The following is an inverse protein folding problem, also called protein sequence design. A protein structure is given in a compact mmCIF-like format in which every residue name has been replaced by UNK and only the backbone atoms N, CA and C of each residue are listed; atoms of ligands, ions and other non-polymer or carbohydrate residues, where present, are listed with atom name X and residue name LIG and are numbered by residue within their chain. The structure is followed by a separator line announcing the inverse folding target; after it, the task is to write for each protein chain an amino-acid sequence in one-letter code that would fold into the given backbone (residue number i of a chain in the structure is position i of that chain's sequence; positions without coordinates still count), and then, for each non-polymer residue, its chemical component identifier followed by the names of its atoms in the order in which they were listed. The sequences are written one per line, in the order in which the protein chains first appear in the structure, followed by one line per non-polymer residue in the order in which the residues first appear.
data_IF_096975793911
#
_entry.id   IF_096975793911
#
_cell.length_a   1.000
_cell.length_b   1.000
_cell.length_c   1.000
_cell.angle_alpha   90.00
_cell.angle_beta   90.00
_cell.angle_gamma   90.00
#
_symmetry.space_group_name_H-M   'P 1'
#
loop_
_entity.id
_entity.type
_entity.pdbx_description
1 polymer ?
#
# COMPACT_ATOMS: atom_id res chain seq x y z
N UNK A 1 -21.79 8.62 -16.69
CA UNK A 1 -21.19 9.72 -16.31
C UNK A 1 -20.72 10.06 -17.26
N UNK A 2 -20.87 11.63 -17.74
CA UNK A 2 -20.32 12.07 -18.88
C UNK A 2 -18.87 12.42 -18.44
N UNK A 3 -17.29 12.24 -19.00
CA UNK A 3 -16.18 12.67 -18.82
C UNK A 3 -16.20 14.02 -18.53
N UNK A 4 -16.37 14.75 -16.97
CA UNK A 4 -16.22 16.52 -17.01
C UNK A 4 -14.46 16.32 -17.36
N UNK A 5 -13.67 17.58 -17.47
CA UNK A 5 -12.37 17.77 -17.52
C UNK A 5 -12.03 17.46 -16.30
N UNK A 6 -10.34 17.00 -16.56
CA UNK A 6 -9.79 16.55 -15.36
C UNK A 6 -9.16 17.72 -14.48
N UNK A 7 -9.96 18.03 -13.15
CA UNK A 7 -9.32 19.27 -12.23
C UNK A 7 -7.92 19.42 -12.20
N UNK A 8 -7.57 20.48 -12.46
CA UNK A 8 -6.14 20.90 -12.99
C UNK A 8 -4.82 20.84 -11.94
N UNK A 9 -5.57 20.06 -10.42
CA UNK A 9 -4.68 19.61 -9.07
C UNK A 9 -4.44 18.34 -9.11
N UNK A 10 -2.83 18.15 -8.55
CA UNK A 10 -2.91 16.46 -8.92
C UNK A 10 -3.64 15.77 -7.56
N UNK A 11 -3.90 16.23 -6.67
CA UNK A 11 -4.55 15.44 -5.54
C UNK A 11 -5.80 15.42 -5.87
N UNK A 12 -6.73 16.51 -6.18
CA UNK A 12 -8.34 16.14 -6.70
C UNK A 12 -8.15 15.13 -8.46
N UNK A 13 -6.98 14.96 -9.26
CA UNK A 13 -6.98 14.18 -10.60
C UNK A 13 -6.70 13.03 -9.75
N UNK A 14 -5.87 12.54 -8.63
CA UNK A 14 -5.77 11.17 -8.06
C UNK A 14 -7.28 10.70 -7.50
N UNK A 15 -7.47 11.29 -6.94
CA UNK A 15 -9.25 11.60 -5.65
C UNK A 15 -10.36 11.15 -6.72
N UNK A 16 -10.04 11.87 -7.90
CA UNK A 16 -11.33 11.87 -9.24
C UNK A 16 -11.19 10.47 -9.95
N UNK A 17 -9.62 10.02 -10.08
CA UNK A 17 -9.41 8.69 -10.48
C UNK A 17 -9.47 7.37 -9.59
N UNK A 18 -9.53 7.92 -8.13
CA UNK A 18 -9.54 6.70 -7.20
C UNK A 18 -10.98 6.83 -6.85
N UNK A 19 -11.78 7.77 -7.05
CA UNK A 19 -13.37 6.87 -6.31
C UNK A 19 -13.81 5.53 -6.71
N UNK A 20 -13.39 5.11 -8.09
CA UNK A 20 -13.66 3.54 -7.81
C UNK A 20 -12.76 2.39 -7.10
N UNK A 21 -11.94 2.89 -6.45
CA UNK A 21 -10.97 1.92 -6.17
C UNK A 21 -10.50 2.20 -4.83
N UNK A 22 -11.28 3.00 -3.85
CA UNK A 22 -11.54 3.43 -2.42
C UNK A 22 -11.74 2.00 -1.58
N UNK A 23 -12.31 0.96 -2.12
CA UNK A 23 -12.56 -0.31 -1.06
C UNK A 23 -11.25 -1.14 -1.09
N UNK A 24 -10.47 -1.02 -2.27
CA UNK A 24 -9.14 -1.80 -2.75
C UNK A 24 -8.21 -1.11 -1.99
N UNK A 25 -7.80 0.46 -2.25
CA UNK A 25 -6.85 0.79 -0.93
C UNK A 25 -7.28 0.92 0.36
N UNK A 26 -8.51 1.31 0.74
CA UNK A 26 -8.75 0.93 2.12
C UNK A 26 -8.26 -0.20 2.98
N UNK A 27 -8.63 -1.56 1.88
CA UNK A 27 -8.46 -3.08 2.13
C UNK A 27 -7.00 -2.64 2.83
N UNK A 28 -6.01 -2.17 1.47
CA UNK A 28 -4.31 -2.30 1.58
C UNK A 28 -4.08 -1.10 2.71
N UNK A 29 -4.44 -0.39 2.83
CA UNK A 29 -4.17 0.60 3.71
C UNK A 29 -4.12 -0.07 5.14
N UNK A 30 -4.95 -0.87 5.37
CA UNK A 30 -5.76 -1.65 6.82
C UNK A 30 -4.52 -2.77 6.98
N UNK A 31 -4.67 -3.79 5.39
CA UNK A 31 -3.25 -4.33 5.85
C UNK A 31 -1.78 -3.88 6.17
N UNK A 32 -1.42 -2.58 5.60
CA UNK A 32 -0.31 -2.45 5.94
C UNK A 32 -0.38 -1.69 7.23
N UNK A 33 -1.16 -0.97 7.88
CA UNK A 33 -1.34 -0.65 9.27
C UNK A 33 -1.29 -1.94 10.04
N UNK A 34 -2.13 -3.11 9.94
CA UNK A 34 -1.83 -4.40 10.65
C UNK A 34 -0.21 -5.11 10.71
N UNK A 35 0.57 -4.70 9.50
CA UNK A 35 1.85 -5.26 9.49
C UNK A 35 2.71 -4.46 10.10
N UNK A 36 2.54 -3.19 10.08
CA UNK A 36 3.16 -2.12 11.19
C UNK A 36 3.05 -2.30 12.59
N UNK A 37 1.68 -2.32 12.73
CA UNK A 37 1.45 -2.80 14.19
C UNK A 37 1.72 -3.78 14.89
N UNK A 38 1.92 -5.11 14.02
CA UNK A 38 2.71 -6.20 14.43
C UNK A 38 4.60 -6.19 14.45
N UNK A 39 4.89 -5.47 13.49
CA UNK A 39 6.27 -5.19 14.00
C UNK A 39 6.77 -4.25 14.83
N UNK A 40 5.48 -3.22 15.54
CA UNK A 40 5.89 -2.49 16.42
C UNK A 40 5.91 -3.36 17.97
N UNK A 41 4.67 -4.12 17.81
CA UNK A 41 4.11 -5.14 19.00
C UNK A 41 5.43 -5.94 19.32
N UNK A 42 6.46 -6.46 18.21
CA UNK A 42 7.65 -7.08 18.07
C UNK A 42 8.48 -6.59 18.64
N UNK A 43 8.64 -5.26 18.39
CA UNK A 43 9.88 -4.29 19.10
C UNK A 43 10.12 -4.46 20.74
N UNK A 44 8.25 -4.30 20.85
CA UNK A 44 8.25 -4.30 22.61
C UNK A 44 8.40 -5.71 23.31
N UNK A 45 7.86 -6.84 21.97
CA UNK A 45 8.18 -8.20 22.86
C UNK A 45 10.47 -8.60 22.84
N UNK A 46 10.52 -7.84 21.58
CA UNK A 46 12.25 -8.26 22.08
C UNK A 46 12.63 -7.47 23.18
N UNK A 47 12.32 -6.44 23.67
CA UNK A 47 12.45 -5.63 25.51
C UNK A 47 12.15 -6.87 25.80
N UNK A 48 11.04 -6.88 26.20
CA UNK A 48 10.49 -8.48 27.19
C UNK A 48 11.53 -9.15 27.71
N UNK A 49 11.87 -10.17 26.25
CA UNK A 49 12.46 -10.82 26.38
C UNK A 49 14.30 -10.98 26.87
N UNK A 50 14.43 -9.78 26.81
CA UNK A 50 15.75 -9.21 26.96
C UNK A 50 15.78 -8.62 28.58
N UNK A 51 14.46 -8.20 28.93
CA UNK A 51 14.62 -8.19 30.52
C UNK A 51 14.56 -9.51 31.03
N UNK A 52 13.80 -10.40 30.66
CA UNK A 52 13.36 -11.77 30.80
C UNK A 52 15.17 -12.74 31.29
N UNK A 53 15.43 -12.22 30.35
CA UNK A 53 16.90 -13.51 29.95
C UNK A 53 17.92 -12.21 31.40
N UNK A 54 17.59 -11.12 31.18
CA UNK A 54 18.77 -10.72 32.62
C UNK A 54 17.94 -10.60 34.00
N UNK A 55 16.85 -10.78 34.11
CA UNK A 55 16.46 -11.17 35.49
C UNK A 55 16.14 -12.64 36.11
N UNK A 56 15.99 -13.84 35.31
CA UNK A 56 15.82 -14.91 35.48
C UNK A 56 16.85 -16.39 35.22
N UNK A 57 17.26 -17.01 35.92
CA UNK A 57 17.75 -18.16 36.68
C UNK A 57 17.33 -19.13 35.23
N UNK A 58 18.60 -19.48 34.43
CA UNK A 58 18.30 -20.41 32.97
C UNK A 58 18.45 -21.78 32.67
N UNK A 59 17.64 -22.20 33.90
CA UNK A 59 17.25 -23.71 34.22
C UNK A 59 15.43 -23.98 34.52
N UNK A 60 15.08 -22.63 34.58
CA UNK A 60 13.77 -22.86 34.68
C UNK A 60 12.51 -22.03 33.73
N UNK A 61 13.35 -21.23 33.03
CA UNK A 61 13.21 -20.81 31.79
C UNK A 61 12.62 -21.26 30.71
N UNK A 62 13.39 -22.06 30.46
CA UNK A 62 13.09 -22.96 29.33
C UNK A 62 11.72 -23.68 29.11
N UNK A 63 11.64 -24.36 30.69
CA UNK A 63 10.57 -25.15 30.81
C UNK A 63 8.95 -24.43 31.13
N UNK A 64 9.09 -23.61 31.36
CA UNK A 64 7.46 -22.36 32.04
C UNK A 64 7.54 -21.32 30.78
N UNK A 65 8.53 -21.16 30.05
CA UNK A 65 8.17 -19.96 28.83
C UNK A 65 8.27 -20.39 27.69
N UNK A 66 9.30 -21.08 27.21
CA UNK A 66 9.39 -21.85 25.91
C UNK A 66 7.44 -21.93 25.57
N UNK A 67 6.83 -21.95 25.74
CA UNK A 67 5.61 -22.64 25.20
C UNK A 67 4.96 -20.85 24.84
N UNK A 68 4.80 -19.91 25.48
CA UNK A 68 4.82 -18.64 25.15
C UNK A 68 5.41 -18.16 24.02
N UNK A 69 7.12 -18.59 24.21
CA UNK A 69 8.12 -18.09 23.33
C UNK A 69 8.20 -18.36 21.87
N UNK A 70 7.39 -20.10 21.91
CA UNK A 70 7.13 -20.73 20.35
C UNK A 70 6.18 -20.39 19.80
N UNK A 71 5.01 -20.29 20.78
CA UNK A 71 3.73 -19.48 20.43
C UNK A 71 3.90 -18.04 19.60
N UNK A 72 5.02 -17.10 20.31
CA UNK A 72 5.03 -15.90 19.82
C UNK A 72 6.25 -16.08 18.76
N UNK A 73 7.13 -17.13 18.63
CA UNK A 73 8.13 -17.24 17.06
C UNK A 73 7.33 -17.99 16.42
N UNK A 74 6.13 -18.55 16.30
CA UNK A 74 4.76 -19.20 15.26
C UNK A 74 4.42 -17.75 14.57
N UNK A 75 3.90 -17.15 15.63
CA UNK A 75 3.34 -16.02 14.64
C UNK A 75 4.10 -14.60 14.17
N UNK A 76 5.74 -14.60 14.86
CA UNK A 76 6.23 -14.06 13.89
C UNK A 76 6.67 -14.82 12.39
N UNK A 77 7.23 -16.01 12.85
CA UNK A 77 7.40 -16.40 11.38
C UNK A 77 6.27 -17.40 10.62
N UNK A 78 4.86 -16.86 10.83
CA UNK A 78 4.24 -17.42 10.42
C UNK A 78 2.81 -15.96 9.86
N UNK A 79 2.30 -15.49 11.05
CA UNK A 79 1.51 -14.69 10.67
C UNK A 79 2.16 -13.23 10.11
N UNK A 80 3.16 -12.84 10.14
CA UNK A 80 3.90 -11.67 9.54
C UNK A 80 4.32 -11.60 8.07
N UNK A 81 4.76 -13.03 7.80
CA UNK A 81 5.24 -13.07 6.30
C UNK A 81 3.45 -13.92 5.66
N UNK A 82 2.72 -14.09 6.25
CA UNK A 82 1.80 -14.22 5.75
C UNK A 82 0.68 -13.11 5.52
N UNK A 83 0.81 -11.87 6.60
CA UNK A 83 -0.25 -10.40 6.35
C UNK A 83 0.55 -10.07 5.18
N UNK A 84 2.04 -10.24 5.23
CA UNK A 84 2.85 -9.41 3.87
C UNK A 84 2.61 -10.19 2.87
N UNK A 85 2.45 -11.49 2.55
CA UNK A 85 2.13 -11.74 1.40
C UNK A 85 0.47 -11.47 1.33
N UNK A 86 -0.67 -11.59 2.07
CA UNK A 86 -1.90 -11.10 1.49
C UNK A 86 -1.85 -9.84 1.32
N UNK A 87 -0.71 -8.66 2.08
CA UNK A 87 -0.80 -7.48 1.18
C UNK A 87 -0.16 -7.14 -0.73
N UNK A 88 0.89 -8.20 -0.08
CA UNK A 88 1.26 -8.06 -1.79
C UNK A 88 0.16 -8.52 -2.87
N UNK A 89 -0.18 -10.01 -2.38
CA UNK A 89 -1.08 -10.64 -3.16
C UNK A 89 -2.01 -9.37 -3.96
N UNK A 90 -2.96 -8.99 -2.79
CA UNK A 90 -3.59 -8.07 -2.92
C UNK A 90 -3.25 -6.53 -3.81
N UNK A 91 -2.32 -6.46 -3.91
CA UNK A 91 -1.58 -4.88 -4.40
C UNK A 91 -1.50 -5.47 -5.45
N UNK A 92 -0.60 -6.66 -5.88
CA UNK A 92 0.30 -7.45 -7.14
C UNK A 92 -1.18 -8.08 -7.97
N UNK A 93 -2.38 -8.21 -7.22
CA UNK A 93 -3.45 -8.83 -8.70
C UNK A 93 -4.84 -7.75 -8.59
N UNK A 94 -4.64 -6.81 -7.40
CA UNK A 94 -5.88 -5.62 -7.84
C UNK A 94 -5.38 -4.13 -8.35
N UNK A 95 -4.49 -4.05 -7.98
CA UNK A 95 -3.93 -2.08 -8.10
C UNK A 95 -2.76 -2.81 -9.13
N UNK A 96 -1.82 -3.35 -9.65
CA UNK A 96 -1.22 -3.84 -10.98
C UNK A 96 -2.17 -3.95 -12.00
N UNK A 97 -3.04 -4.52 -11.67
CA UNK A 97 -3.88 -4.65 -13.38
C UNK A 97 -5.11 -4.13 -13.67
N UNK A 98 -5.87 -3.94 -12.46
CA UNK A 98 -7.29 -3.00 -12.70
C UNK A 98 -7.28 -1.84 -12.83
N UNK A 99 -5.99 -0.94 -12.17
CA UNK A 99 -6.21 0.00 -11.94
C UNK A 99 -5.46 1.07 -13.30
N UNK A 100 -4.79 0.28 -13.91
CA UNK A 100 -4.20 1.15 -15.43
C UNK A 100 -5.10 1.21 -16.07
N UNK A 101 -5.49 -0.17 -16.33
CA UNK A 101 -6.67 -0.76 -17.16
C UNK A 101 -8.24 0.24 -17.40
N UNK A 102 -8.56 1.20 -16.10
CA UNK A 102 -9.03 1.58 -16.10
C UNK A 102 -9.22 3.11 -16.44
N UNK A 103 -7.68 3.41 -15.88
CA UNK A 103 -7.07 4.97 -16.38
C UNK A 103 -6.98 5.00 -17.96
N UNK A 104 -6.57 4.14 -18.72
CA UNK A 104 -6.77 3.82 -20.11
C UNK A 104 -7.80 3.86 -20.95
N UNK A 105 -9.00 3.62 -20.01
CA UNK A 105 -10.00 3.48 -20.68
C UNK A 105 -10.87 4.71 -20.52
N UNK A 106 -10.82 5.38 -19.56
CA UNK A 106 -11.03 7.06 -19.50
C UNK A 106 -10.58 7.94 -20.47
N UNK A 107 -9.21 7.76 -20.65
CA UNK A 107 -8.34 8.47 -21.40
C UNK A 107 -8.57 8.13 -23.08
N UNK A 108 -8.43 7.60 -23.13
CA UNK A 108 -8.92 6.85 -24.55
C UNK A 108 -10.51 7.19 -25.14
N UNK A 109 -11.49 7.04 -23.98
CA UNK A 109 -12.88 7.73 -24.61
C UNK A 109 -12.63 9.70 -24.20
N UNK A 110 -11.65 10.13 -23.46
CA UNK A 110 -11.35 11.57 -23.74
C UNK A 110 -10.57 11.95 -25.07
N UNK A 111 -9.76 11.33 -25.98
CA UNK A 111 -9.44 11.58 -26.46
C UNK A 111 -10.39 11.43 -27.98
N UNK A 112 -10.59 10.20 -28.01
CA UNK A 112 -12.05 10.24 -29.03
C UNK A 112 -13.11 11.55 -29.15
N UNK A 113 -13.20 12.46 -28.11
CA UNK A 113 -14.10 13.61 -28.55
C UNK A 113 -13.05 14.85 -28.63
N UNK A 114 -11.70 14.87 -28.47
CA UNK A 114 -11.19 15.88 -29.47
C UNK A 114 -10.78 16.44 -30.64
N UNK A 115 -10.79 17.64 -30.69
CA UNK A 115 -10.91 18.77 -31.93
C UNK A 115 -9.40 18.12 -33.28
N UNK A 116 -9.96 18.39 -34.21
CA UNK A 116 -9.14 17.43 -35.63
C UNK A 116 -8.04 18.57 -35.54
N UNK A 117 -8.14 19.61 -35.20
CA UNK A 117 -6.63 20.37 -34.80
C UNK A 117 -5.59 20.15 -34.25
N UNK A 118 -6.39 19.27 -32.83
CA UNK A 118 -5.13 18.93 -31.82
C UNK A 118 -4.51 17.64 -31.98
N UNK A 119 -4.87 16.95 -33.30
CA UNK A 119 -4.23 15.72 -34.13
C UNK A 119 -3.51 15.93 -35.19
N UNK A 120 -3.55 17.54 -35.60
CA UNK A 120 -2.83 17.69 -36.34
C UNK A 120 -1.43 18.59 -35.77
N UNK A 121 -1.43 18.81 -34.90
CA UNK A 121 -0.60 19.79 -33.97
C UNK A 121 0.07 18.36 -33.36
N UNK A 122 -0.15 17.55 -32.73
CA UNK A 122 0.51 16.32 -32.27
C UNK A 122 0.50 15.10 -32.79
N UNK A 123 1.54 14.52 -33.05
CA UNK A 123 1.74 12.97 -33.77
C UNK A 123 0.97 11.83 -32.45
N UNK A 124 0.10 11.10 -33.16
CA UNK A 124 -0.77 9.96 -32.36
C UNK A 124 0.21 8.86 -31.58
N UNK A 125 1.27 9.14 -31.88
CA UNK A 125 2.26 8.24 -31.03
C UNK A 125 2.71 8.54 -29.83
N UNK A 126 3.38 10.25 -29.48
CA UNK A 126 3.51 11.06 -28.79
C UNK A 126 2.51 10.80 -27.63
N UNK A 127 1.17 11.18 -27.97
CA UNK A 127 -0.08 10.97 -27.60
C UNK A 127 -0.14 9.90 -26.68
N UNK A 128 -0.02 9.00 -27.73
CA UNK A 128 -0.22 7.26 -26.80
C UNK A 128 1.06 6.98 -25.97
N UNK A 129 1.99 7.56 -26.01
CA UNK A 129 2.92 7.24 -25.11
C UNK A 129 2.92 7.66 -24.08
N UNK A 130 2.44 9.29 -24.33
CA UNK A 130 2.73 10.11 -22.68
C UNK A 130 1.56 9.56 -22.06
N UNK A 131 0.17 9.12 -22.83
CA UNK A 131 -1.24 8.15 -22.06
C UNK A 131 -0.54 7.44 -21.30
N UNK A 132 0.15 5.98 -22.05
CA UNK A 132 0.41 4.81 -21.00
C UNK A 132 1.62 5.57 -20.15
N UNK A 133 2.50 6.25 -19.99
CA UNK A 133 3.15 6.98 -19.10
C UNK A 133 2.66 7.62 -17.61
N UNK A 134 1.79 8.46 -18.72
CA UNK A 134 1.65 9.28 -17.15
C UNK A 134 0.41 7.95 -16.52
N UNK A 135 -0.51 7.45 -16.94
CA UNK A 135 -1.62 6.81 -16.39
C UNK A 135 -0.42 5.63 -15.35
N UNK A 136 0.43 4.97 -15.67
CA UNK A 136 1.47 3.84 -14.57
C UNK A 136 2.22 5.23 -13.75
N UNK A 137 2.46 6.14 -14.39
CA UNK A 137 3.20 7.00 -13.28
C UNK A 137 2.05 7.67 -11.91
N UNK A 138 1.07 7.85 -11.99
CA UNK A 138 -0.15 8.02 -11.39
C UNK A 138 -0.30 7.12 -10.82
N UNK A 139 -0.45 5.97 -11.29
CA UNK A 139 -1.06 4.38 -10.46
C UNK A 139 0.55 5.08 -9.06
N UNK A 140 1.55 4.45 -9.60
CA UNK A 140 2.17 4.14 -8.73
C UNK A 140 2.44 5.36 -7.60
N UNK A 141 2.61 7.17 -8.22
CA UNK A 141 2.75 8.04 -6.94
C UNK A 141 0.93 8.17 -6.19
N UNK A 142 0.31 7.20 -6.67
CA UNK A 142 -0.86 7.15 -5.63
C UNK A 142 -0.84 6.15 -4.32
N UNK A 143 -0.89 4.74 -5.13
CA UNK A 143 0.07 3.58 -4.19
C UNK A 143 0.95 4.34 -3.15
N UNK A 144 1.91 4.66 -3.75
CA UNK A 144 3.15 5.06 -2.77
C UNK A 144 2.87 6.10 -2.04
N UNK A 145 2.35 7.12 -2.17
CA UNK A 145 1.70 8.05 -1.23
C UNK A 145 0.58 7.39 0.16
N UNK A 146 -0.26 6.97 -0.58
CA UNK A 146 -0.74 6.33 0.82
C UNK A 146 -0.28 5.07 1.40
N UNK A 147 0.39 4.50 0.80
CA UNK A 147 0.79 3.22 1.51
C UNK A 147 2.24 3.65 2.65
N UNK A 148 3.06 4.85 2.21
CA UNK A 148 4.38 5.35 2.53
C UNK A 148 3.84 5.88 3.76
N UNK A 149 3.12 7.03 3.61
CA UNK A 149 1.98 8.10 4.65
C UNK A 149 2.01 7.24 5.72
N UNK A 150 0.66 6.17 5.28
CA UNK A 150 0.24 5.16 6.42
C UNK A 150 1.18 4.26 7.18
N UNK A 151 2.25 3.58 6.59
CA UNK A 151 3.17 3.39 7.54
C UNK A 151 4.00 4.22 8.07
N UNK A 152 4.45 5.26 7.91
CA UNK A 152 5.19 6.60 8.47
C UNK A 152 4.18 6.39 9.43
N UNK A 153 2.66 6.87 9.61
CA UNK A 153 2.34 7.06 10.46
C UNK A 153 2.09 6.39 11.97
N UNK A 154 1.85 4.86 11.45
CA UNK A 154 1.44 4.13 12.14
C UNK A 154 2.90 3.75 12.82
N UNK A 155 4.53 3.63 12.19
CA UNK A 155 5.52 3.40 12.75
C UNK A 155 5.98 4.75 13.83
N UNK A 156 5.20 5.45 13.79
CA UNK A 156 5.94 6.83 14.02
C UNK A 156 4.64 6.99 15.53
N UNK A 157 3.57 6.51 15.35
CA UNK A 157 2.70 6.72 16.33
C UNK A 157 3.26 5.44 17.39
N UNK A 158 3.24 4.15 16.96
CA UNK A 158 3.87 2.76 17.86
C UNK A 158 5.02 2.84 18.56
N UNK A 159 6.01 4.15 17.70
CA UNK A 159 7.67 4.08 18.46
C UNK A 159 7.12 4.92 19.65
N UNK A 160 6.66 6.44 19.46
CA UNK A 160 6.06 6.99 20.52
C UNK A 160 5.44 6.45 22.01
N UNK A 161 4.12 5.41 21.69
CA UNK A 161 3.98 4.64 22.90
C UNK A 161 4.51 3.34 23.63
N UNK A 162 5.47 2.70 22.93
CA UNK A 162 6.58 2.19 23.59
C UNK A 162 7.76 2.94 23.73
#
# INVERSE_FOLDING_TARGET
AEPVEPPKTLVAFCVHYTRGAWPYIIVDAVLVTAIAFTEVWMFGFLGRIVDWLSAQNRETFLQTESWKLAGMAFVVLFALPGTVWLHSLLNQQTLMGNYPMRIRWQVHRYLLKQSMAFYQDEFAGRIATKLMQTALAVRECVIKLIDVLNYVIVYFIGMLFI
#
